data_IF_374894902345
#
_entry.id   IF_374894902345
#
_cell.length_a   1.000
_cell.length_b   1.000
_cell.length_c   1.000
_cell.angle_alpha   90.00
_cell.angle_beta   90.00
_cell.angle_gamma   90.00
#
_symmetry.space_group_name_H-M   'P 1'
#
loop_
_entity.id
_entity.type
_entity.pdbx_description
1 polymer ?
#
# COMPACT_ATOMS: atom_id res chain seq x y z
N UNK A 1 -2.38 -39.55 -19.99
CA UNK A 1 -3.01 -39.14 -18.99
C UNK A 1 -1.84 -38.53 -18.60
N UNK A 2 -1.56 -37.18 -19.47
CA UNK A 2 -0.47 -36.31 -18.81
C UNK A 2 -1.10 -35.04 -17.70
N UNK A 3 -0.61 -35.35 -16.60
CA UNK A 3 -1.03 -34.46 -15.44
C UNK A 3 -0.80 -33.24 -15.54
N UNK A 4 -1.35 -32.03 -16.04
CA UNK A 4 -1.15 -30.89 -16.45
C UNK A 4 -0.63 -30.20 -15.03
N UNK A 5 0.55 -29.55 -14.85
CA UNK A 5 0.81 -29.17 -13.79
C UNK A 5 1.07 -27.86 -14.26
N UNK A 6 -0.20 -26.73 -13.82
CA UNK A 6 -0.35 -25.17 -13.71
C UNK A 6 -0.05 -24.61 -12.65
N UNK A 7 1.29 -24.67 -12.71
CA UNK A 7 1.73 -23.52 -10.97
C UNK A 7 1.67 -22.42 -11.99
N UNK A 8 1.00 -21.52 -12.25
CA UNK A 8 0.55 -20.22 -12.60
C UNK A 8 0.68 -19.19 -10.95
N UNK A 9 1.76 -18.49 -11.20
CA UNK A 9 2.20 -18.05 -10.28
C UNK A 9 1.36 -17.17 -10.33
N UNK A 10 0.58 -16.04 -9.31
CA UNK A 10 -0.14 -15.41 -9.09
C UNK A 10 1.01 -14.14 -9.24
N UNK A 11 0.42 -12.83 -10.19
CA UNK A 11 0.77 -11.74 -10.18
C UNK A 11 1.00 -10.93 -8.34
N UNK A 12 1.59 -9.82 -8.42
CA UNK A 12 1.67 -9.24 -7.37
C UNK A 12 0.04 -8.42 -7.34
N UNK A 13 -0.15 -7.76 -8.20
CA UNK A 13 -1.67 -7.18 -8.29
C UNK A 13 -2.96 -8.06 -8.09
N UNK A 14 -2.73 -9.51 -8.63
CA UNK A 14 -3.77 -10.78 -8.26
C UNK A 14 -4.10 -10.57 -7.07
N UNK A 15 -3.07 -10.92 -6.75
CA UNK A 15 -2.40 -11.20 -4.71
C UNK A 15 -3.30 -9.85 -3.91
N UNK A 16 -3.22 -8.55 -4.76
CA UNK A 16 -3.65 -8.13 -3.99
C UNK A 16 -5.16 -8.08 -4.31
N UNK A 17 -5.79 -8.17 -5.32
CA UNK A 17 -7.03 -7.55 -5.50
C UNK A 17 -7.45 -9.17 -4.99
N UNK A 18 -7.36 -10.47 -4.49
CA UNK A 18 -7.51 -11.38 -3.83
C UNK A 18 -8.12 -11.10 -2.57
N UNK A 19 -6.88 -10.73 -1.98
CA UNK A 19 -6.75 -10.19 -0.36
C UNK A 19 -7.86 -8.96 -0.46
N UNK A 20 -7.64 -7.75 -0.75
CA UNK A 20 -8.87 -6.87 -1.03
C UNK A 20 -10.63 -7.22 -1.16
N UNK A 21 -10.68 -7.99 -2.04
CA UNK A 21 -11.59 -8.85 -2.39
C UNK A 21 -12.17 -9.66 -0.88
N UNK A 22 -11.69 -10.92 -0.53
CA UNK A 22 -11.41 -11.42 1.31
C UNK A 22 -11.86 -10.69 2.00
N UNK A 23 -11.14 -8.57 2.12
CA UNK A 23 -11.20 -7.61 3.22
C UNK A 23 -12.94 -7.14 2.87
N UNK A 24 -13.12 -7.62 1.80
CA UNK A 24 -14.59 -6.78 1.65
C UNK A 24 -15.25 -7.56 2.06
N UNK A 25 -15.57 -8.88 1.65
CA UNK A 25 -16.51 -10.10 2.19
C UNK A 25 -16.04 -10.09 3.59
N UNK A 26 -15.48 -10.18 4.28
CA UNK A 26 -15.12 -9.87 5.38
C UNK A 26 -15.84 -8.72 6.34
N UNK A 27 -15.82 -7.68 5.67
CA UNK A 27 -16.30 -6.44 5.87
C UNK A 27 -17.96 -6.79 5.88
N UNK A 28 -18.64 -7.03 5.05
CA UNK A 28 -19.93 -7.37 4.83
C UNK A 28 -20.71 -8.14 5.48
N UNK A 29 -19.98 -9.17 6.19
CA UNK A 29 -20.28 -10.41 7.09
C UNK A 29 -19.76 -9.40 8.57
N UNK A 30 -18.84 -8.75 8.84
CA UNK A 30 -19.05 -8.18 10.17
C UNK A 30 -20.02 -7.71 10.73
N UNK A 31 -20.21 -6.41 10.21
CA UNK A 31 -21.35 -5.11 10.86
C UNK A 31 -22.14 -4.76 8.98
N UNK A 32 -23.58 -4.69 9.03
CA UNK A 32 -24.31 -3.70 8.74
C UNK A 32 -23.53 -2.37 8.37
N UNK A 33 -22.91 -1.49 9.42
CA UNK A 33 -22.85 -0.37 9.82
C UNK A 33 -21.20 -0.22 9.04
N UNK A 34 -19.97 -1.10 8.77
CA UNK A 34 -18.76 -1.23 7.90
C UNK A 34 -19.05 -0.22 6.86
N UNK A 35 -18.14 0.67 6.45
CA UNK A 35 -18.09 1.06 5.52
C UNK A 35 -16.55 0.92 4.89
N UNK A 36 -16.60 0.29 3.26
CA UNK A 36 -15.72 0.34 2.98
C UNK A 36 -15.44 1.57 1.57
N UNK A 37 -14.08 2.27 1.12
CA UNK A 37 -14.03 2.86 0.23
C UNK A 37 -13.05 2.51 -0.79
N UNK A 38 -12.71 2.48 -1.90
CA UNK A 38 -11.33 2.18 -2.53
C UNK A 38 -11.11 3.26 -3.54
N UNK A 39 -9.42 3.50 -3.47
CA UNK A 39 -8.93 4.60 -4.32
C UNK A 39 -8.02 3.64 -5.02
N UNK A 40 -7.67 3.85 -6.43
CA UNK A 40 -6.83 3.66 -7.05
C UNK A 40 -5.72 4.88 -7.49
N UNK A 41 -4.54 4.53 -7.95
CA UNK A 41 -3.88 5.68 -8.10
C UNK A 41 -2.36 5.00 -9.04
N UNK A 42 -2.26 5.42 -10.13
CA UNK A 42 -1.92 4.95 -11.52
C UNK A 42 -2.70 4.83 -12.48
N UNK A 43 -3.76 4.90 -12.20
CA UNK A 43 -4.72 5.04 -13.29
C UNK A 43 -4.79 5.97 -14.40
N UNK A 44 -5.23 5.45 -16.17
CA UNK A 44 -5.46 6.19 -16.73
C UNK A 44 -6.23 7.61 -16.58
N UNK A 45 -7.05 7.28 -16.33
CA UNK A 45 -8.28 8.58 -15.68
C UNK A 45 -7.44 9.40 -14.34
N UNK A 46 -8.20 10.55 -13.96
CA UNK A 46 -8.20 10.94 -12.32
C UNK A 46 -9.85 11.52 -12.72
N UNK A 47 -10.53 10.51 -11.27
CA UNK A 47 -11.64 11.20 -10.64
C UNK A 47 -11.84 10.82 -9.49
N UNK A 48 -11.03 12.31 -8.58
CA UNK A 48 -11.57 11.98 -7.15
C UNK A 48 -11.28 13.76 -6.67
N UNK A 49 -11.70 14.08 -5.76
CA UNK A 49 -12.51 14.89 -5.51
C UNK A 49 -11.67 16.17 -5.39
N UNK A 50 -10.46 15.82 -4.75
CA UNK A 50 -9.42 16.68 -4.33
C UNK A 50 -8.91 17.66 -5.80
N UNK A 51 -8.69 17.12 -6.95
CA UNK A 51 -8.68 16.84 -8.21
C UNK A 51 -9.64 18.03 -8.77
N UNK A 52 -11.05 17.83 -8.76
CA UNK A 52 -11.85 18.74 -8.53
C UNK A 52 -11.88 20.21 -8.26
N UNK A 53 -11.76 20.37 -7.20
CA UNK A 53 -11.76 21.30 -5.68
C UNK A 53 -10.35 21.82 -6.25
N UNK A 54 -9.34 21.43 -6.79
CA UNK A 54 -8.10 22.48 -7.02
C UNK A 54 -7.63 22.76 -8.36
N UNK A 55 -8.26 22.34 -9.08
CA UNK A 55 -8.22 22.23 -10.53
C UNK A 55 -7.00 21.56 -11.48
N UNK A 56 -6.93 21.45 -12.49
CA UNK A 56 -5.79 20.57 -12.87
C UNK A 56 -4.32 20.67 -12.74
N UNK A 57 -3.79 19.89 -12.74
CA UNK A 57 -2.30 19.52 -12.10
C UNK A 57 -2.02 19.02 -10.78
N UNK A 58 -3.66 18.71 -10.04
CA UNK A 58 -3.22 18.39 -8.71
C UNK A 58 -3.62 16.91 -8.50
N UNK A 59 -3.14 15.76 -7.96
CA UNK A 59 -3.80 14.81 -8.14
C UNK A 59 -4.51 13.74 -9.16
N UNK A 60 -3.79 13.75 -9.80
CA UNK A 60 -3.71 13.34 -11.11
C UNK A 60 -3.63 11.88 -10.94
N UNK A 61 -4.25 11.38 -11.94
CA UNK A 61 -4.26 9.29 -12.28
C UNK A 61 -4.54 8.71 -10.77
N UNK A 62 -5.22 9.47 -9.96
CA UNK A 62 -5.84 8.82 -8.95
C UNK A 62 -7.53 8.70 -9.01
N UNK A 63 -8.08 7.79 -8.52
CA UNK A 63 -9.42 7.23 -9.03
C UNK A 63 -9.90 6.98 -7.85
N UNK A 64 -11.37 7.39 -7.41
CA UNK A 64 -12.01 7.00 -6.39
C UNK A 64 -12.78 5.87 -7.24
N UNK A 65 -12.46 4.69 -7.10
CA UNK A 65 -13.64 3.19 -7.78
C UNK A 65 -14.77 3.58 -6.43
N UNK A 66 -14.58 3.16 -5.76
CA UNK A 66 -15.98 3.31 -4.62
C UNK A 66 -16.00 4.07 -3.41
N UNK A 67 -16.88 5.37 -3.29
CA UNK A 67 -17.03 5.90 -2.15
C UNK A 67 -16.68 4.94 -0.72
N UNK A 68 -16.75 6.11 0.36
CA UNK A 68 -16.92 5.08 1.58
C UNK A 68 -18.27 5.16 1.75
N UNK A 69 -18.98 3.86 1.21
CA UNK A 69 -20.01 3.74 2.01
C UNK A 69 -19.94 1.79 2.06
N UNK A 70 -21.55 1.49 2.27
CA UNK A 70 -22.02 -0.14 3.03
C UNK A 70 -21.32 -1.12 1.63
N UNK A 71 -20.16 -1.68 2.01
CA UNK A 71 -19.90 -2.75 0.97
C UNK A 71 -20.98 -3.59 0.87
N UNK A 72 -21.04 -3.82 -0.48
CA UNK A 72 -21.82 -5.43 -1.37
C UNK A 72 -21.19 -5.59 -2.29
N UNK A 73 -21.42 -7.18 -2.35
CA UNK A 73 -21.16 -7.98 -3.52
C UNK A 73 -20.89 -7.16 -4.44
N UNK A 74 -21.56 -5.89 -5.32
CA UNK A 74 -21.50 -6.05 -6.47
C UNK A 74 -19.92 -5.42 -6.86
N UNK A 75 -19.62 -4.78 -5.26
CA UNK A 75 -18.08 -4.14 -5.23
C UNK A 75 -17.27 -4.55 -5.47
N UNK A 76 -17.47 -6.21 -5.28
CA UNK A 76 -16.07 -7.00 -5.36
C UNK A 76 -16.23 -7.16 -6.90
N UNK A 77 -17.07 -7.60 -7.72
CA UNK A 77 -17.29 -7.76 -9.31
C UNK A 77 -16.85 -6.49 -10.12
N UNK A 78 -17.14 -5.42 -9.51
CA UNK A 78 -16.35 -4.01 -9.90
C UNK A 78 -14.79 -3.69 -10.00
N UNK A 79 -14.51 -4.48 -8.86
CA UNK A 79 -12.86 -4.53 -8.55
C UNK A 79 -12.37 -5.72 -9.65
N UNK A 80 -13.15 -6.53 -9.67
CA UNK A 80 -12.08 -7.71 -11.06
C UNK A 80 -12.44 -7.07 -11.93
N UNK A 81 -13.74 -6.52 -12.51
CA UNK A 81 -13.84 -6.20 -13.91
C UNK A 81 -13.02 -5.01 -14.72
N UNK A 82 -13.12 -3.65 -12.91
CA UNK A 82 -11.81 -2.71 -13.74
C UNK A 82 -11.03 -2.24 -13.32
N UNK A 83 -10.65 -3.21 -11.87
CA UNK A 83 -8.94 -2.86 -11.64
C UNK A 83 -7.92 -4.23 -12.95
N UNK A 84 -7.17 -3.06 -13.39
CA UNK A 84 -6.47 -4.22 -14.51
C UNK A 84 -5.05 -3.75 -13.98
N UNK A 85 -3.79 -3.72 -14.80
CA UNK A 85 -2.27 -3.40 -14.66
C UNK A 85 -2.38 -1.90 -15.49
N UNK A 86 -1.99 -1.15 -15.21
CA UNK A 86 -2.13 0.56 -15.84
C UNK A 86 -0.69 0.51 -16.20
N UNK A 87 -0.48 1.43 -17.14
CA UNK A 87 0.71 2.12 -17.47
C UNK A 87 1.04 3.19 -16.93
N UNK A 88 0.82 4.07 -16.25
CA UNK A 88 0.82 5.46 -15.84
C UNK A 88 1.31 4.86 -14.42
N UNK A 89 2.50 5.84 -14.12
CA UNK A 89 2.70 6.28 -13.06
C UNK A 89 2.14 7.13 -11.75
N UNK A 90 1.72 6.90 -10.90
CA UNK A 90 1.05 8.11 -9.97
C UNK A 90 1.47 8.47 -8.80
N UNK A 91 2.36 9.49 -7.87
CA UNK A 91 2.39 9.73 -6.88
C UNK A 91 1.41 9.16 -6.02
N UNK A 92 2.13 8.10 -5.26
CA UNK A 92 1.48 7.16 -3.63
C UNK A 92 1.09 8.71 -2.60
N UNK A 93 1.77 9.32 -2.43
CA UNK A 93 1.36 10.74 -1.48
C UNK A 93 0.39 11.17 -1.98
N UNK A 94 -0.02 11.51 -3.00
CA UNK A 94 -1.48 12.07 -3.87
C UNK A 94 -2.33 11.02 -3.62
N UNK A 95 -2.19 10.10 -3.90
CA UNK A 95 -3.34 8.63 -3.15
C UNK A 95 -3.55 8.64 -2.16
N UNK A 96 -2.73 8.63 -1.37
CA UNK A 96 -2.94 8.99 0.62
C UNK A 96 -3.44 10.17 1.11
N UNK A 97 -3.33 11.70 0.07
CA UNK A 97 -3.93 12.38 0.76
C UNK A 97 -5.23 12.24 0.12
N UNK A 98 -5.85 11.83 -0.95
CA UNK A 98 -7.11 11.52 -1.11
C UNK A 98 -7.72 10.54 -0.37
N UNK A 99 -7.02 9.58 0.23
CA UNK A 99 -7.73 8.31 1.18
C UNK A 99 -7.76 9.18 2.38
N UNK A 100 -7.01 10.11 3.19
CA UNK A 100 -6.84 10.91 4.08
C UNK A 100 -8.39 11.78 4.26
N UNK A 101 -8.63 12.38 3.16
CA UNK A 101 -9.83 13.58 2.92
C UNK A 101 -10.90 12.85 2.83
N UNK A 102 -10.78 12.00 1.63
CA UNK A 102 -12.47 10.64 1.64
C UNK A 102 -12.47 10.58 3.04
N UNK A 103 -11.52 10.39 4.15
CA UNK A 103 -11.75 9.54 5.67
C UNK A 103 -12.50 11.19 5.81
N UNK A 104 -11.60 11.96 5.88
CA UNK A 104 -11.85 12.76 6.80
C UNK A 104 -13.91 13.53 6.55
N UNK A 105 -13.49 13.78 5.16
CA UNK A 105 -15.06 14.26 4.80
C UNK A 105 -16.27 13.15 5.30
N UNK A 106 -16.09 12.43 5.11
CA UNK A 106 -16.79 10.89 5.69
C UNK A 106 -17.45 10.74 6.91
N UNK A 107 -16.03 10.97 7.97
CA UNK A 107 -16.56 10.72 9.23
C UNK A 107 -16.38 11.60 10.13
N UNK A 108 -15.98 12.93 9.97
CA UNK A 108 -15.99 13.93 10.87
C UNK A 108 -17.04 14.27 11.44
N UNK A 109 -16.98 14.52 12.89
CA UNK A 109 -17.97 14.58 13.97
C UNK A 109 -18.74 12.92 13.99
N UNK A 110 -18.67 11.98 13.67
CA UNK A 110 -18.95 10.64 13.43
C UNK A 110 -17.72 9.70 14.66
N UNK A 111 -18.30 8.82 14.65
CA UNK A 111 -17.70 7.95 16.08
C UNK A 111 -17.61 6.67 14.74
N UNK A 112 -16.12 6.41 14.54
CA UNK A 112 -15.73 5.43 13.55
C UNK A 112 -14.13 4.92 14.17
N UNK A 113 -14.04 3.63 13.54
CA UNK A 113 -13.22 2.89 14.17
C UNK A 113 -12.33 2.99 12.18
N UNK A 114 -11.24 3.55 12.12
CA UNK A 114 -10.81 3.90 10.75
C UNK A 114 -9.36 3.36 10.75
N UNK A 115 -9.59 3.01 9.64
CA UNK A 115 -8.12 2.31 9.27
C UNK A 115 -7.89 2.47 7.34
N UNK A 116 -6.81 2.93 7.05
CA UNK A 116 -6.54 3.04 6.01
C UNK A 116 -5.43 1.89 5.36
N UNK A 117 -5.73 1.19 4.38
CA UNK A 117 -4.60 0.09 3.95
C UNK A 117 -4.48 0.86 2.58
N UNK A 118 -2.96 0.70 2.30
CA UNK A 118 -2.09 1.14 1.55
C UNK A 118 -1.32 -0.07 0.71
N UNK A 119 -2.06 -0.64 -0.07
CA UNK A 119 -1.02 -1.29 -1.51
C UNK A 119 -0.16 -1.03 -1.71
N UNK A 120 1.30 -1.33 -1.75
CA UNK A 120 1.88 -1.18 -3.42
C UNK A 120 3.60 -1.94 -3.16
N UNK A 121 3.80 -2.17 -4.12
CA UNK A 121 5.15 -2.11 -4.63
C UNK A 121 6.40 -1.18 -4.47
N UNK A 122 6.25 0.19 -3.77
CA UNK A 122 7.26 1.34 -3.60
C UNK A 122 8.12 1.06 -4.93
N UNK A 123 7.69 0.89 -6.13
CA UNK A 123 8.83 0.40 -6.95
C UNK A 123 8.76 2.07 -7.87
N UNK A 124 7.73 2.86 -8.03
CA UNK A 124 8.11 4.21 -8.36
C UNK A 124 8.34 5.29 -7.31
N UNK A 125 9.12 6.08 -8.07
CA UNK A 125 9.63 7.89 -7.52
C UNK A 125 8.04 7.95 -6.46
N UNK A 126 8.46 8.70 -5.62
CA UNK A 126 7.46 9.82 -4.72
C UNK A 126 7.96 11.15 -4.71
N UNK A 127 7.27 12.09 -5.00
CA UNK A 127 7.53 13.27 -5.25
C UNK A 127 6.76 14.48 -4.46
N UNK A 128 6.68 13.87 -2.97
CA UNK A 128 6.02 14.48 -2.35
C UNK A 128 6.36 14.20 -0.57
N UNK A 129 7.58 13.99 -0.36
CA UNK A 129 8.04 14.01 1.15
C UNK A 129 7.71 15.34 2.27
N UNK A 130 7.36 16.37 1.30
CA UNK A 130 6.86 17.72 1.77
C UNK A 130 5.50 17.29 3.10
N UNK A 131 4.67 16.47 2.00
CA UNK A 131 3.45 16.32 2.70
C UNK A 131 2.88 15.69 3.64
N UNK A 132 4.12 14.71 4.01
CA UNK A 132 4.42 13.33 4.92
C UNK A 132 3.76 13.77 6.34
N UNK A 133 4.51 14.83 6.78
CA UNK A 133 4.32 15.10 8.17
C UNK A 133 2.58 15.96 8.48
N UNK A 134 2.12 16.88 7.57
CA UNK A 134 0.58 16.70 7.89
C UNK A 134 -0.52 15.58 7.49
N UNK A 135 0.28 14.89 6.32
CA UNK A 135 -1.12 12.91 6.48
C UNK A 135 -0.63 12.47 8.04
N UNK A 136 0.59 12.40 8.61
CA UNK A 136 1.10 11.60 9.88
C UNK A 136 -0.39 12.88 10.55
N UNK A 137 0.04 13.93 11.45
CA UNK A 137 -0.83 14.82 11.65
C UNK A 137 -2.02 14.56 11.89
N UNK A 138 -2.91 14.49 10.42
CA UNK A 138 -4.15 14.29 10.36
C UNK A 138 -4.96 13.17 10.65
N UNK A 139 -3.89 11.90 10.03
CA UNK A 139 -4.16 10.70 10.64
C UNK A 139 -4.28 10.71 12.15
N UNK A 140 -3.41 11.09 13.02
CA UNK A 140 -3.11 10.90 14.75
C UNK A 140 -4.65 11.82 14.89
N UNK A 141 -4.76 12.90 14.61
CA UNK A 141 -5.84 13.60 14.73
C UNK A 141 -7.31 12.53 14.71
N UNK A 142 -7.20 11.73 13.75
CA UNK A 142 -8.87 11.36 13.57
C UNK A 142 -8.77 9.95 13.90
N UNK A 143 -7.36 9.58 14.86
CA UNK A 143 -7.13 8.46 15.56
C UNK A 143 -7.42 7.09 13.99
N UNK A 144 -6.98 7.36 13.13
CA UNK A 144 -6.86 6.26 11.81
C UNK A 144 -5.16 5.40 11.97
N UNK A 145 -5.64 4.18 11.70
CA UNK A 145 -4.50 3.71 11.67
C UNK A 145 -4.28 3.57 10.14
N UNK A 146 -2.77 3.65 9.39
CA UNK A 146 -2.30 2.99 8.20
C UNK A 146 -1.75 1.73 8.55
N UNK A 147 -2.09 0.83 7.63
CA UNK A 147 -1.24 -0.18 7.31
C UNK A 147 -0.84 -0.22 5.78
N UNK A 148 0.63 -0.61 5.59
CA UNK A 148 0.82 -0.68 4.30
C UNK A 148 0.99 -1.73 3.99
N UNK A 149 0.57 -2.31 2.92
CA UNK A 149 0.82 -3.66 2.62
C UNK A 149 1.91 -3.87 1.05
N UNK A 150 3.16 -4.23 1.35
CA UNK A 150 4.21 -4.15 1.07
C UNK A 150 4.14 -5.24 -0.05
N UNK A 151 3.66 -5.16 -1.42
CA UNK A 151 3.95 -6.56 -2.27
C UNK A 151 4.88 -6.87 -2.39
N UNK A 152 5.69 -7.68 -1.97
CA UNK A 152 7.49 -7.90 -2.02
C UNK A 152 8.94 -6.86 -1.26
N UNK A 153 8.24 -6.25 -0.39
CA UNK A 153 8.91 -5.34 0.69
C UNK A 153 10.27 -5.94 1.14
N UNK A 154 11.04 -5.66 1.25
CA UNK A 154 12.60 -6.60 1.77
C UNK A 154 12.91 -5.97 3.32
N UNK A 155 12.68 -4.70 2.83
CA UNK A 155 13.40 -3.67 4.69
C UNK A 155 11.73 -3.34 5.30
N UNK A 156 10.77 -4.86 5.25
CA UNK A 156 9.29 -4.42 6.27
C UNK A 156 10.17 -4.93 8.03
N UNK A 157 10.16 -4.15 8.51
CA UNK A 157 10.41 -3.92 9.99
C UNK A 157 11.84 -3.83 10.44
N UNK A 158 12.90 -3.66 11.57
CA UNK A 158 13.64 -4.28 11.87
C UNK A 158 13.42 -5.75 12.33
N UNK A 159 13.57 -6.65 11.84
CA UNK A 159 13.52 -8.01 12.22
C UNK A 159 15.54 -8.52 12.11
N UNK A 160 16.10 -8.70 13.00
CA UNK A 160 17.49 -8.43 13.09
C UNK A 160 17.72 -9.72 12.25
N UNK A 161 18.93 -10.05 11.58
CA UNK A 161 19.29 -10.85 10.60
C UNK A 161 19.35 -10.77 9.43
N UNK A 162 19.57 -10.02 8.26
CA UNK A 162 20.52 -9.93 7.24
C UNK A 162 21.43 -9.14 7.35
N UNK A 163 22.62 -9.54 7.47
CA UNK A 163 23.85 -9.02 7.51
C UNK A 163 24.37 -9.38 6.08
N UNK A 164 23.89 -8.32 5.29
CA UNK A 164 24.93 -7.70 4.13
C UNK A 164 26.03 -7.18 5.16
N UNK A 165 27.04 -8.12 4.64
CA UNK A 165 28.49 -7.66 5.05
C UNK A 165 28.75 -6.92 4.06
N UNK A 166 29.09 -5.68 4.53
CA UNK A 166 30.17 -4.65 4.19
C UNK A 166 31.26 -5.03 4.46
N UNK A 167 32.24 -6.00 4.28
CA UNK A 167 33.35 -5.98 4.30
C UNK A 167 34.38 -5.07 3.17
N UNK A 168 33.97 -3.96 3.61
CA UNK A 168 35.60 -2.97 3.09
C UNK A 168 36.69 -3.52 3.90
N UNK A 169 37.53 -4.19 3.36
CA UNK A 169 38.90 -4.79 3.82
C UNK A 169 40.13 -4.85 2.38
N UNK A 170 40.90 -4.22 2.26
CA UNK A 170 41.56 -3.94 1.01
C UNK A 170 43.12 -5.01 1.63
N UNK A 171 43.30 -5.95 0.75
CA UNK A 171 43.90 -6.94 0.83
C UNK A 171 44.43 -7.71 -0.59
N UNK A 172 45.63 -6.78 -1.51
CA UNK A 172 45.98 -7.27 -2.87
C UNK A 172 46.39 -8.96 -2.51
N UNK A 173 45.92 -9.83 -3.45
CA UNK A 173 46.80 -10.74 -4.04
C UNK A 173 45.94 -11.21 -4.95
N UNK A 174 46.34 -11.97 -6.53
CA UNK A 174 46.12 -12.16 -7.93
C UNK A 174 45.34 -13.23 -8.03
N UNK A 175 44.44 -13.05 -8.97
CA UNK A 175 43.56 -14.34 -8.72
C UNK A 175 42.40 -14.52 -9.84
N UNK A 176 41.65 -14.67 -10.98
CA UNK A 176 41.38 -15.13 -11.92
C UNK A 176 40.25 -13.60 -12.05
N UNK A 177 40.09 -13.22 -13.19
CA UNK A 177 39.20 -11.97 -13.42
C UNK A 177 37.66 -12.32 -13.86
N UNK A 178 37.34 -12.79 -12.92
CA UNK A 178 35.64 -12.64 -13.03
C UNK A 178 34.85 -11.96 -13.77
N UNK A 179 34.50 -11.78 -14.90
CA UNK A 179 34.09 -10.47 -15.41
C UNK A 179 32.82 -9.52 -14.79
N UNK A 180 33.08 -8.55 -14.17
CA UNK A 180 32.33 -7.25 -13.86
C UNK A 180 31.06 -7.53 -14.58
N UNK A 181 29.89 -8.16 -14.68
CA UNK A 181 28.70 -7.71 -14.92
C UNK A 181 28.92 -6.28 -14.74
N UNK A 182 28.61 -5.95 -16.20
CA UNK A 182 28.35 -4.27 -16.42
C UNK A 182 26.42 -4.37 -15.89
N UNK A 183 26.35 -3.58 -14.66
CA UNK A 183 25.15 -3.76 -14.39
C UNK A 183 24.65 -1.93 -15.67
N UNK A 184 23.89 -2.19 -16.38
CA UNK A 184 23.13 -1.19 -16.98
C UNK A 184 22.44 0.15 -16.19
N UNK A 185 23.47 0.90 -15.94
CA UNK A 185 22.85 1.70 -14.83
C UNK A 185 21.82 2.56 -14.76
N UNK A 186 20.87 1.82 -15.72
CA UNK A 186 19.55 1.79 -15.10
C UNK A 186 18.93 1.14 -14.24
N UNK A 187 19.68 -0.30 -13.67
CA UNK A 187 18.76 -0.74 -13.20
C UNK A 187 19.12 -0.93 -11.10
N UNK A 188 20.06 -0.10 -11.08
CA UNK A 188 20.61 0.51 -10.07
C UNK A 188 19.88 1.42 -9.55
N UNK A 189 19.19 2.35 -10.33
CA UNK A 189 18.42 3.46 -9.87
C UNK A 189 17.15 3.20 -9.27
N UNK A 190 16.27 2.14 -9.94
CA UNK A 190 14.91 2.06 -9.83
C UNK A 190 15.02 0.86 -8.08
N UNK A 191 16.15 0.24 -8.27
CA UNK A 191 16.84 -0.19 -6.90
C UNK A 191 16.75 0.22 -5.38
N UNK A 192 17.43 1.77 -5.89
CA UNK A 192 17.58 2.72 -4.72
C UNK A 192 16.13 3.35 -4.13
N UNK A 193 16.07 3.39 -5.28
CA UNK A 193 14.16 4.01 -5.48
C UNK A 193 13.28 3.64 -4.53
N UNK A 194 13.12 2.36 -4.71
CA UNK A 194 12.50 1.36 -4.12
C UNK A 194 13.05 1.32 -2.93
N UNK A 195 14.18 1.14 -2.69
CA UNK A 195 14.64 1.11 -1.24
C UNK A 195 14.38 1.74 -0.41
N UNK A 196 14.59 3.33 -0.91
CA UNK A 196 14.17 4.54 -0.57
C UNK A 196 12.71 5.05 -0.08
N UNK A 197 12.20 4.57 -0.53
CA UNK A 197 9.98 4.42 -1.02
C UNK A 197 9.90 3.51 0.55
N UNK A 198 10.49 2.10 0.16
CA UNK A 198 10.56 1.40 1.68
C UNK A 198 10.52 2.06 3.22
N UNK A 199 11.72 2.44 2.74
CA UNK A 199 12.50 3.15 4.29
C UNK A 199 11.36 4.60 4.41
N UNK A 200 10.93 4.87 3.78
CA UNK A 200 9.83 5.89 4.19
C UNK A 200 8.66 5.99 4.54
N UNK A 201 8.08 4.99 3.82
CA UNK A 201 6.65 4.11 4.22
C UNK A 201 6.89 3.46 5.91
N UNK A 202 7.81 2.73 6.05
CA UNK A 202 7.81 2.41 7.61
C UNK A 202 8.33 3.34 8.28
N UNK A 203 9.09 4.73 8.11
CA UNK A 203 8.89 5.79 8.72
C UNK A 203 7.14 5.87 9.27
N UNK A 204 6.78 6.24 7.76
CA UNK A 204 5.15 6.98 8.14
C UNK A 204 4.24 5.97 8.56
N UNK A 205 4.58 4.70 9.03
CA UNK A 205 4.21 3.68 10.15
C UNK A 205 4.13 4.17 11.20
N UNK A 206 5.67 3.90 11.67
CA UNK A 206 5.62 4.16 13.01
C UNK A 206 5.28 5.70 13.91
N UNK A 207 5.82 6.95 12.77
CA UNK A 207 4.95 7.82 13.12
C UNK A 207 3.78 7.78 13.64
N UNK A 208 2.89 6.76 12.80
CA UNK A 208 1.60 6.63 13.24
C UNK A 208 1.10 5.66 13.89
N UNK A 209 -0.05 5.04 14.49
CA UNK A 209 -0.01 3.85 15.31
C UNK A 209 0.07 2.36 14.41
N UNK A 210 0.35 2.53 13.31
CA UNK A 210 0.35 1.80 11.68
C UNK A 210 1.11 0.56 12.03
N UNK A 211 0.79 -0.19 10.84
CA UNK A 211 1.78 -1.45 11.00
C UNK A 211 2.40 -1.53 9.05
N UNK A 212 3.25 -2.49 9.07
CA UNK A 212 3.75 -2.80 7.76
C UNK A 212 3.71 -4.69 7.81
N UNK A 213 2.85 -5.03 6.29
CA UNK A 213 2.29 -6.12 6.14
C UNK A 213 2.69 -6.47 4.81
N UNK A 214 3.35 -8.08 4.30
CA UNK A 214 3.59 -8.05 3.17
C UNK A 214 2.79 -9.02 2.52
N UNK A 215 2.28 -8.76 1.49
CA UNK A 215 1.22 -8.99 1.11
C UNK A 215 0.57 -10.89 0.66
N UNK A 216 1.77 -11.36 0.61
CA UNK A 216 1.67 -12.84 1.05
C UNK A 216 0.84 -13.34 2.40
N UNK A 217 1.04 -12.09 3.30
CA UNK A 217 0.17 -12.78 5.00
C UNK A 217 -1.01 -12.00 4.75
N UNK A 218 -1.57 -11.47 4.22
CA UNK A 218 -2.74 -10.58 3.68
C UNK A 218 -4.25 -11.84 3.53
N UNK A 219 -3.84 -12.40 3.22
CA UNK A 219 -5.18 -13.51 2.98
C UNK A 219 -5.23 -14.23 4.42
N UNK A 220 -3.68 -14.68 5.13
CA UNK A 220 -3.97 -15.00 6.56
C UNK A 220 -4.63 -14.38 7.23
N UNK A 221 -4.23 -13.02 6.85
CA UNK A 221 -4.39 -12.25 8.11
C UNK A 221 -6.25 -11.43 8.08
N UNK A 222 -6.32 -11.27 6.96
CA UNK A 222 -7.87 -11.31 6.85
C UNK A 222 -8.90 -12.21 7.28
N UNK A 223 -8.47 -13.88 7.23
CA UNK A 223 -9.25 -14.93 7.21
C UNK A 223 -9.28 -14.70 8.51
N UNK A 224 -8.32 -14.25 9.73
CA UNK A 224 -8.36 -14.36 11.02
C UNK A 224 -9.42 -13.27 12.16
N UNK A 225 -9.62 -12.11 10.88
CA UNK A 225 -9.76 -10.79 11.39
C UNK A 225 -11.82 -11.14 11.72
N UNK A 226 -11.86 -12.05 11.60
CA UNK A 226 -13.79 -12.65 12.10
C UNK A 226 -14.25 -11.79 13.41
N UNK A 227 -13.51 -11.18 14.18
CA UNK A 227 -14.07 -10.28 15.44
C UNK A 227 -14.04 -9.10 14.94
N UNK A 228 -15.03 -8.26 15.94
CA UNK A 228 -15.19 -7.30 15.90
C UNK A 228 -14.11 -6.66 16.63
N UNK A 229 -13.48 -6.09 15.95
CA UNK A 229 -12.02 -5.23 16.31
C UNK A 229 -12.44 -3.86 18.09
N UNK A 230 -12.69 -4.03 19.04
CA UNK A 230 -13.14 -3.12 20.03
C UNK A 230 -10.93 -2.59 20.34
N UNK A 231 -10.96 -1.58 19.89
CA UNK A 231 -9.67 -0.82 20.34
C UNK A 231 -9.74 -0.49 21.59
N UNK A 232 -8.75 -1.22 22.58
CA UNK A 232 -8.85 -1.03 23.98
C UNK A 232 -8.84 0.36 24.55
N UNK A 233 -9.19 1.20 25.30
CA UNK A 233 -9.47 2.43 25.30
C UNK A 233 -8.37 2.79 26.21
N UNK A 234 -7.43 3.98 25.27
CA UNK A 234 -5.81 4.58 26.00
C UNK A 234 -6.56 5.19 26.94
N UNK A 235 -5.19 4.82 28.01
CA UNK A 235 -6.17 5.33 29.44
C UNK A 235 -5.48 6.78 29.44
N UNK A 236 -6.29 7.83 30.39
CA UNK A 236 -5.38 9.39 30.02
C UNK A 236 -4.49 9.32 31.10
#
# INVERSE_FOLDING_TARGET
MGVKAESSSKTRLEEALEGVRMMIESKILQSKTNEVGIILFGTEDTDNPLAEDMGDGNYENVTVLAPLERPAVSLTAQLEEDVKPGIVSADLIDGLVVAVDMMHRRTDKKKYIRSIYLITAAANPIDGDGDLEPICERLQAMDTDLYVIGADFVHSTKEEGSVIKEEGSVHKEEGPVVKSEVVDEDGGDALMTKRENEKMLVSIVEATSGRVIPAKDLVARFSVMHGKQVRPTKSK
#
